data_IF_898098052124
#
_entry.id   IF_898098052124
#
_cell.length_a   1.000
_cell.length_b   1.000
_cell.length_c   1.000
_cell.angle_alpha   90.00
_cell.angle_beta   90.00
_cell.angle_gamma   90.00
#
_symmetry.space_group_name_H-M   'P 1'
#
loop_
_entity.id
_entity.type
_entity.pdbx_description
1 polymer ?
#
# COMPACT_ATOMS: atom_id res chain seq x y z
N UNK A 1 -3.23 6.33 17.71
CA UNK A 1 -3.38 4.92 17.66
C UNK A 1 -4.69 4.96 16.49
N UNK A 2 -4.93 3.83 15.42
CA UNK A 2 -5.44 3.58 14.13
C UNK A 2 -7.18 3.42 14.85
N UNK A 3 -8.11 3.53 14.35
CA UNK A 3 -10.01 2.97 15.03
C UNK A 3 -9.72 1.65 14.37
N UNK A 4 -9.90 0.51 15.93
CA UNK A 4 -10.21 -0.69 15.82
C UNK A 4 -11.57 -0.99 14.85
N UNK A 5 -12.30 -0.16 14.65
CA UNK A 5 -13.29 -0.64 13.68
C UNK A 5 -12.86 -0.53 12.34
N UNK A 6 -12.02 -0.11 11.84
CA UNK A 6 -11.77 0.42 10.72
C UNK A 6 -10.57 -0.38 9.57
N UNK A 7 -10.42 -1.03 9.45
CA UNK A 7 -9.49 -2.08 8.80
C UNK A 7 -9.14 -1.36 7.61
N UNK A 8 -7.69 -1.06 7.65
CA UNK A 8 -6.57 -0.35 6.69
C UNK A 8 -5.60 -2.02 5.96
N UNK A 9 -5.46 -1.09 4.61
CA UNK A 9 -4.87 -1.45 3.97
C UNK A 9 -3.91 -0.22 3.31
N UNK A 10 -2.68 -0.77 3.24
CA UNK A 10 -1.08 0.51 2.85
C UNK A 10 -1.07 -0.76 1.33
N UNK A 11 -0.37 0.28 0.29
CA UNK A 11 0.55 -0.39 -1.15
C UNK A 11 1.39 0.60 -1.00
N UNK A 12 2.38 0.55 -1.56
CA UNK A 12 3.35 0.56 -1.32
C UNK A 12 4.95 0.08 -2.53
N UNK A 13 6.13 1.08 -3.30
CA UNK A 13 6.88 0.02 -3.87
C UNK A 13 8.05 0.00 -3.18
N UNK A 14 8.85 -1.53 -2.84
CA UNK A 14 9.73 -2.20 -1.57
C UNK A 14 11.35 -1.16 -1.67
N UNK A 15 11.48 -0.34 -3.20
CA UNK A 15 12.35 0.50 -3.27
C UNK A 15 11.81 2.26 -3.86
N UNK A 16 10.89 2.34 -3.49
CA UNK A 16 10.27 4.02 -3.48
C UNK A 16 10.72 4.50 -2.38
N UNK A 17 12.06 5.52 -2.97
CA UNK A 17 12.94 6.41 -1.89
C UNK A 17 11.98 7.29 -1.26
N UNK A 18 10.52 7.47 -1.50
CA UNK A 18 9.35 8.63 -0.71
C UNK A 18 8.80 8.10 0.33
N UNK A 19 8.85 6.67 -0.02
CA UNK A 19 8.37 5.27 0.92
C UNK A 19 9.25 4.84 2.32
N UNK A 20 10.02 4.56 1.80
CA UNK A 20 11.74 3.73 2.66
C UNK A 20 12.15 4.87 2.81
N UNK A 21 12.89 6.24 2.38
CA UNK A 21 13.80 6.99 2.89
C UNK A 21 13.27 7.55 4.16
N UNK A 22 11.84 8.25 3.78
CA UNK A 22 11.37 9.16 4.60
C UNK A 22 10.88 8.37 5.80
N UNK A 23 10.62 7.38 5.76
CA UNK A 23 10.82 6.24 7.37
C UNK A 23 8.73 6.06 6.97
N UNK A 24 8.20 6.31 6.14
CA UNK A 24 6.71 5.37 5.77
C UNK A 24 6.67 4.31 5.78
N UNK A 25 7.59 3.08 5.51
CA UNK A 25 7.48 2.05 5.62
C UNK A 25 7.62 1.90 7.29
N UNK A 26 8.13 2.08 8.31
CA UNK A 26 8.34 2.09 9.69
C UNK A 26 7.23 2.25 10.08
N UNK A 27 6.60 3.15 9.68
CA UNK A 27 5.32 3.72 10.27
C UNK A 27 4.54 2.90 9.64
N UNK A 28 4.45 2.18 8.61
CA UNK A 28 3.37 1.05 8.40
C UNK A 28 3.26 -0.36 8.56
N UNK A 29 4.71 -0.21 8.89
CA UNK A 29 5.04 -1.95 9.31
C UNK A 29 4.58 -1.66 11.27
N UNK A 30 4.26 -0.45 12.32
CA UNK A 30 4.45 -0.24 13.27
C UNK A 30 2.51 -0.39 13.08
N UNK A 31 2.03 0.30 11.82
CA UNK A 31 0.76 -0.02 12.07
C UNK A 31 -0.16 -1.56 11.96
N UNK A 32 0.47 -2.09 11.11
CA UNK A 32 0.45 -3.51 10.87
C UNK A 32 0.84 -4.24 12.01
N UNK A 33 1.57 -3.88 13.19
CA UNK A 33 1.64 -4.62 14.66
C UNK A 33 0.69 -4.79 15.80
N UNK A 34 0.55 -2.72 15.36
CA UNK A 34 -0.54 -2.40 16.22
C UNK A 34 -1.88 -2.64 16.20
N UNK A 35 -2.46 -2.42 14.87
CA UNK A 35 -4.34 -2.26 14.59
C UNK A 35 -4.56 -3.79 14.67
N UNK A 36 -6.04 -3.46 14.83
CA UNK A 36 -6.70 -5.06 14.89
C UNK A 36 -6.68 -5.89 13.35
N UNK A 37 -6.63 -4.64 12.67
CA UNK A 37 -7.15 -5.38 10.78
C UNK A 37 -6.24 -3.80 10.38
N UNK A 38 -5.15 -4.62 9.84
CA UNK A 38 -3.74 -3.81 9.49
C UNK A 38 -2.88 -4.34 8.36
N UNK A 39 -3.03 -4.36 7.18
CA UNK A 39 -2.11 -5.30 5.86
C UNK A 39 -1.41 -4.39 5.06
N UNK A 40 -0.26 -4.71 4.71
CA UNK A 40 0.95 -4.08 4.09
C UNK A 40 1.22 -4.81 3.04
N UNK A 41 1.10 -4.52 1.74
CA UNK A 41 1.48 -4.95 0.35
C UNK A 41 2.86 -3.74 -0.31
N UNK A 42 3.75 -4.96 -0.61
CA UNK A 42 4.72 -4.30 -1.40
C UNK A 42 4.62 -4.88 -2.56
N UNK A 43 5.40 -3.67 -3.76
CA UNK A 43 5.80 -4.33 -4.75
C UNK A 43 6.75 -4.20 -5.49
N UNK A 44 7.53 -4.90 -6.04
CA UNK A 44 9.17 -4.91 -6.23
C UNK A 44 9.17 -3.06 -7.24
N UNK A 45 10.10 -2.43 -6.93
CA UNK A 45 10.10 -1.38 -8.00
C UNK A 45 10.46 0.05 -6.91
N UNK A 46 10.77 0.83 -7.57
CA UNK A 46 11.30 2.20 -7.20
C UNK A 46 10.07 3.51 -7.08
N UNK A 47 9.00 3.58 -8.07
CA UNK A 47 8.59 3.97 -8.11
C UNK A 47 7.26 4.71 -7.46
N UNK A 48 6.86 5.81 -6.40
CA UNK A 48 5.76 5.83 -5.87
C UNK A 48 4.35 6.30 -6.37
N UNK A 49 4.14 6.41 -7.56
CA UNK A 49 2.72 6.88 -8.19
C UNK A 49 2.57 5.75 -9.28
N UNK A 50 2.95 4.46 -8.60
CA UNK A 50 2.64 3.44 -9.83
C UNK A 50 1.18 2.85 -10.28
N UNK A 51 0.49 3.66 -9.77
CA UNK A 51 -1.12 2.97 -10.04
C UNK A 51 -1.53 3.89 -10.56
N UNK A 52 -0.94 5.26 -11.24
CA UNK A 52 -1.62 6.24 -12.17
C UNK A 52 -1.33 5.89 -13.62
N UNK A 53 -1.81 5.55 -14.18
CA UNK A 53 -1.42 5.05 -16.00
C UNK A 53 -1.81 6.28 -16.61
N UNK A 54 -1.76 7.66 -16.24
CA UNK A 54 -1.28 9.01 -16.74
C UNK A 54 -0.19 8.84 -16.92
N UNK A 55 1.38 8.80 -15.60
CA UNK A 55 2.08 9.09 -16.00
C UNK A 55 3.00 8.25 -15.82
N UNK A 56 4.71 8.63 -16.00
CA UNK A 56 5.46 7.35 -16.55
C UNK A 56 6.01 6.12 -15.82
N UNK A 57 5.28 6.77 -14.50
CA UNK A 57 5.97 5.74 -13.18
C UNK A 57 4.98 4.38 -13.55
N UNK A 58 3.77 4.48 -14.22
CA UNK A 58 2.59 3.29 -14.46
C UNK A 58 3.29 2.14 -13.89
N UNK A 59 3.23 1.17 -13.72
CA UNK A 59 2.98 -0.34 -13.74
C UNK A 59 1.73 -0.87 -13.25
N UNK A 60 1.62 -1.59 -14.97
CA UNK A 60 0.45 -2.15 -15.08
C UNK A 60 0.54 -3.40 -14.02
N UNK A 61 1.26 -4.46 -13.53
CA UNK A 61 1.32 -5.94 -13.22
C UNK A 61 0.86 -5.11 -11.71
N UNK A 62 1.35 -4.14 -10.71
CA UNK A 62 1.71 -3.87 -9.40
C UNK A 62 -0.17 -3.22 -9.37
N UNK A 63 -0.16 -1.97 -10.22
CA UNK A 63 -1.46 -1.23 -10.50
C UNK A 63 -2.97 -2.50 -10.26
N UNK A 64 -2.91 -3.52 -11.11
CA UNK A 64 -3.64 -3.91 -11.30
C UNK A 64 -4.07 -5.18 -10.07
N UNK A 65 -2.86 -5.68 -9.37
CA UNK A 65 -2.78 -6.59 -8.60
C UNK A 65 -3.06 -5.74 -6.88
N UNK A 66 -2.53 -4.17 -6.93
CA UNK A 66 -3.44 -3.43 -5.95
C UNK A 66 -4.88 -3.11 -6.34
N UNK A 67 -5.41 -2.97 -7.51
CA UNK A 67 -6.89 -2.74 -7.74
C UNK A 67 -8.28 -3.92 -7.21
N UNK A 68 -7.62 -5.07 -7.64
CA UNK A 68 -8.06 -6.49 -7.35
C UNK A 68 -8.05 -6.63 -5.81
N UNK A 69 -7.20 -6.19 -5.01
CA UNK A 69 -7.33 -6.24 -3.49
C UNK A 69 -8.19 -5.33 -3.08
N UNK A 70 -8.12 -3.99 -3.84
CA UNK A 70 -8.74 -2.77 -3.33
C UNK A 70 -10.07 -3.45 -3.66
N UNK A 71 -10.76 -4.02 -4.57
CA UNK A 71 -12.22 -4.62 -4.64
C UNK A 71 -12.65 -5.80 -4.00
N UNK A 72 -11.75 -6.51 -3.81
CA UNK A 72 -11.49 -7.28 -2.47
C UNK A 72 -12.15 -7.01 -1.34
N UNK A 73 -11.35 -5.99 -0.44
CA UNK A 73 -11.35 -5.40 0.33
C UNK A 73 -12.83 -4.34 0.95
N UNK A 74 -12.87 -4.36 -0.39
CA UNK A 74 -14.42 -2.81 -0.23
C UNK A 74 -16.02 -3.90 -0.14
N UNK A 75 -15.67 -5.59 -0.86
CA UNK A 75 -16.52 -6.27 -0.71
C UNK A 75 -16.78 -7.21 -0.04
N UNK A 76 -15.52 -7.47 1.09
CA UNK A 76 -15.82 -7.82 2.44
C UNK A 76 -16.36 -7.20 3.32
N UNK A 77 -17.66 -6.28 2.79
CA UNK A 77 -18.32 -5.35 4.31
C UNK A 77 -19.76 -5.72 3.93
#
# INVERSE_FOLDING_TARGET
>A
EWPVEVPVQIYAMNADPFFVDDGDLEAARALVESAAQAELFLYPGDRHLFADSSLPSYDATAASSLMQRVLEFLDLR
#
